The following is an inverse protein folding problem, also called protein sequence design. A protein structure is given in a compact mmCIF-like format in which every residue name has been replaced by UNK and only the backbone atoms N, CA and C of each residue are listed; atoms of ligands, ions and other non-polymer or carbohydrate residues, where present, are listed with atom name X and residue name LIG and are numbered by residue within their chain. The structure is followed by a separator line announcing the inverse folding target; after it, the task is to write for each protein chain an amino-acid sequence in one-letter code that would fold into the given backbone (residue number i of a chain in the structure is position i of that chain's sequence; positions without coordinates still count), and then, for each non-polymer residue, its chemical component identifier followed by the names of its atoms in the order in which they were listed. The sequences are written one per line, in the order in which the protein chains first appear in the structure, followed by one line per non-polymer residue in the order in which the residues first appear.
data_IF_098336796999
#
_entry.id   IF_098336796999
#
_cell.length_a   1.000
_cell.length_b   1.000
_cell.length_c   1.000
_cell.angle_alpha   90.00
_cell.angle_beta   90.00
_cell.angle_gamma   90.00
#
_symmetry.space_group_name_H-M   'P 1'
#
loop_
_entity.id
_entity.type
_entity.pdbx_description
1 polymer ?
#
# COMPACT_ATOMS: atom_id res chain seq x y z
N UNK A 1 -23.09 -12.01 12.14
CA UNK A 1 -22.26 -11.22 13.14
C UNK A 1 -20.70 -11.53 12.38
N UNK A 2 -20.62 -10.39 11.79
CA UNK A 2 -19.37 -10.04 11.06
C UNK A 2 -18.23 -9.86 12.18
N UNK A 3 -17.64 -11.07 12.88
CA UNK A 3 -16.20 -11.23 13.07
C UNK A 3 -15.17 -9.84 12.58
N UNK A 4 -14.62 -8.55 13.67
CA UNK A 4 -13.71 -7.91 13.65
C UNK A 4 -12.68 -8.37 12.36
N UNK A 5 -12.41 -9.52 12.70
CA UNK A 5 -11.80 -10.02 11.49
C UNK A 5 -11.86 -9.64 9.73
N UNK A 6 -13.02 -10.40 9.89
CA UNK A 6 -14.09 -9.61 8.31
C UNK A 6 -13.96 -8.99 7.83
N UNK A 7 -14.32 -7.61 9.12
CA UNK A 7 -13.95 -6.51 9.37
C UNK A 7 -12.72 -6.00 8.28
N UNK A 8 -11.66 -5.92 8.83
CA UNK A 8 -10.58 -5.82 8.95
C UNK A 8 -10.15 -6.12 7.54
N UNK A 9 -10.33 -7.72 6.60
CA UNK A 9 -9.96 -8.09 5.61
C UNK A 9 -10.75 -7.52 4.52
N UNK A 10 -11.95 -6.91 4.38
CA UNK A 10 -12.94 -5.99 3.74
C UNK A 10 -12.21 -4.87 3.38
N UNK A 11 -11.86 -3.99 4.68
CA UNK A 11 -10.90 -3.08 4.51
C UNK A 11 -9.51 -3.19 3.73
N UNK A 12 -9.15 -4.13 4.65
CA UNK A 12 -7.35 -4.15 3.76
C UNK A 12 -7.23 -4.58 1.93
N UNK A 13 -8.34 -5.43 1.88
CA UNK A 13 -8.56 -6.10 -0.01
C UNK A 13 -9.32 -5.46 -0.43
N UNK A 14 -9.81 -4.18 0.13
CA UNK A 14 -11.09 -2.79 -0.41
C UNK A 14 -12.05 -4.02 -1.43
N UNK A 15 -12.25 -5.02 -0.52
CA UNK A 15 -13.59 -6.38 -0.95
C UNK A 15 -14.71 -6.28 -0.50
N UNK A 16 -16.11 -5.37 -0.94
CA UNK A 16 -17.24 -4.82 -0.34
C UNK A 16 -18.06 -6.45 -0.11
N UNK A 17 -18.43 -7.49 -0.62
CA UNK A 17 -18.92 -8.62 -0.35
C UNK A 17 -17.83 -9.39 -0.69
N UNK A 18 -17.95 -10.32 0.80
CA UNK A 18 -17.16 -11.54 1.50
C UNK A 18 -17.70 -12.64 1.29
N UNK A 19 -17.76 -13.27 0.17
CA UNK A 19 -18.73 -15.04 -0.13
C UNK A 19 -17.37 -15.64 0.52
N UNK A 20 -17.76 -17.39 0.60
CA UNK A 20 -16.71 -18.02 1.43
C UNK A 20 -15.71 -18.25 0.11
N UNK A 21 -15.69 -17.67 -1.32
CA UNK A 21 -14.71 -18.15 -2.43
C UNK A 21 -13.90 -16.91 -2.47
N UNK A 22 -14.65 -15.01 -2.56
CA UNK A 22 -13.50 -14.56 -2.23
C UNK A 22 -12.59 -14.29 -0.89
N UNK A 23 -13.58 -15.04 0.48
CA UNK A 23 -12.71 -15.26 1.59
C UNK A 23 -11.33 -16.49 1.73
N UNK A 24 -11.84 -17.18 0.77
CA UNK A 24 -11.00 -18.36 0.65
C UNK A 24 -9.48 -17.97 -0.38
N UNK A 25 -9.53 -16.87 -1.34
CA UNK A 25 -8.78 -16.66 -1.99
C UNK A 25 -8.09 -15.29 -1.66
N UNK A 26 -8.38 -14.69 -1.24
CA UNK A 26 -7.79 -13.68 0.14
C UNK A 26 -6.90 -14.21 0.89
N UNK A 27 -7.46 -15.26 2.04
CA UNK A 27 -7.10 -15.99 2.91
C UNK A 27 -5.82 -16.98 2.10
N UNK A 28 -5.61 -17.69 0.85
CA UNK A 28 -4.28 -17.83 0.23
C UNK A 28 -3.49 -17.06 -0.07
N UNK A 29 -3.90 -15.97 -1.01
CA UNK A 29 -3.14 -14.82 -1.32
C UNK A 29 -2.20 -14.06 -0.28
N UNK A 30 -3.46 -13.70 1.26
CA UNK A 30 -2.41 -13.14 2.51
C UNK A 30 -1.32 -14.17 2.81
N UNK A 31 -1.54 -16.17 2.77
CA UNK A 31 -0.47 -16.18 2.79
C UNK A 31 0.80 -16.68 2.36
N UNK A 32 0.80 -16.98 1.40
CA UNK A 32 1.52 -16.37 0.21
C UNK A 32 2.50 -15.60 0.26
N UNK A 33 1.93 -14.39 0.71
CA UNK A 33 2.66 -13.12 0.70
C UNK A 33 3.15 -12.86 2.03
N UNK A 34 2.63 -13.29 3.06
CA UNK A 34 3.27 -13.27 4.19
C UNK A 34 4.71 -14.37 4.47
N UNK A 35 4.53 -15.59 3.73
CA UNK A 35 5.41 -16.44 3.76
C UNK A 35 6.69 -15.58 2.51
N UNK A 36 6.24 -15.73 1.46
CA UNK A 36 7.02 -14.50 0.61
C UNK A 36 7.51 -13.15 1.64
N UNK A 37 6.84 -12.51 1.80
CA UNK A 37 7.64 -11.52 3.18
C UNK A 37 8.89 -12.25 3.81
N UNK A 38 8.00 -12.83 4.68
CA UNK A 38 9.08 -13.76 5.42
C UNK A 38 10.55 -13.98 5.42
N UNK A 39 10.54 -14.66 4.63
CA UNK A 39 11.54 -15.28 3.92
C UNK A 39 12.01 -14.25 3.23
N UNK A 40 12.15 -13.48 2.54
CA UNK A 40 12.99 -12.28 1.85
C UNK A 40 13.38 -11.75 3.00
N UNK A 41 12.74 -10.97 3.67
CA UNK A 41 13.41 -10.54 5.09
C UNK A 41 14.23 -11.15 5.92
N UNK A 42 14.28 -12.14 6.21
CA UNK A 42 15.25 -13.03 5.99
C UNK A 42 16.71 -12.44 6.13
N UNK A 43 16.35 -13.29 4.79
CA UNK A 43 17.76 -13.27 3.58
C UNK A 43 18.35 -11.65 3.94
N UNK A 44 17.00 -10.47 3.46
CA UNK A 44 17.59 -9.10 3.04
C UNK A 44 18.73 -8.44 4.43
N UNK A 45 17.78 -9.53 5.66
CA UNK A 45 18.77 -9.31 7.14
C UNK A 45 20.09 -9.96 7.24
N UNK A 46 19.67 -11.08 6.81
CA UNK A 46 21.28 -11.80 6.98
C UNK A 46 22.08 -11.32 5.81
N UNK A 47 21.85 -10.89 4.78
CA UNK A 47 22.89 -10.13 3.72
C UNK A 47 23.37 -8.91 4.94
N UNK A 48 22.44 -8.23 5.19
CA UNK A 48 22.69 -6.77 5.26
C UNK A 48 23.92 -6.89 6.69
N UNK A 49 23.44 -8.15 7.74
CA UNK A 49 24.57 -8.40 8.91
C UNK A 49 25.94 -8.60 8.48
N UNK A 50 25.97 -10.09 7.22
CA UNK A 50 27.20 -10.00 7.07
C UNK A 50 28.07 -9.06 6.53
N UNK A 51 27.47 -7.83 5.53
CA UNK A 51 28.29 -6.57 5.00
C UNK A 51 28.37 -6.23 5.90
N UNK A 52 27.45 -5.80 6.83
CA UNK A 52 27.66 -4.46 7.34
C UNK A 52 28.31 -5.09 8.89
N UNK A 53 28.03 -5.50 9.58
CA UNK A 53 28.42 -6.18 10.94
C UNK A 53 30.14 -6.04 11.16
N UNK A 54 30.80 -7.00 9.79
CA UNK A 54 32.27 -6.77 10.34
C UNK A 54 32.80 -5.54 10.22
N UNK A 55 32.32 -4.32 9.45
CA UNK A 55 33.12 -3.18 9.11
C UNK A 55 32.33 -2.07 10.68
N UNK A 56 31.10 -2.41 11.38
CA UNK A 56 30.66 -1.64 12.37
C UNK A 56 29.86 -0.96 11.89
N UNK A 57 29.46 -1.08 10.77
CA UNK A 57 29.02 0.29 10.43
C UNK A 57 27.04 0.33 10.32
N UNK A 58 26.84 0.20 11.51
CA UNK A 58 25.92 0.07 12.36
C UNK A 58 24.25 1.40 11.50
N UNK A 59 24.91 2.37 11.18
CA UNK A 59 23.82 3.22 10.65
C UNK A 59 23.34 2.99 9.31
N UNK A 60 24.80 1.94 8.56
CA UNK A 60 24.29 2.18 7.19
C UNK A 60 23.59 0.74 7.13
N UNK A 61 23.78 0.16 8.10
CA UNK A 61 23.16 -1.19 8.47
C UNK A 61 21.77 -0.98 8.51
N UNK A 62 21.19 -0.49 9.63
CA UNK A 62 19.94 0.22 9.91
C UNK A 62 19.19 0.43 8.99
N UNK A 63 19.64 1.78 8.37
CA UNK A 63 19.05 2.40 6.71
C UNK A 63 18.65 1.37 5.76
N UNK A 64 19.67 0.52 5.25
CA UNK A 64 19.59 -0.44 4.41
C UNK A 64 18.22 -1.39 4.60
N UNK A 65 18.32 -1.70 5.82
CA UNK A 65 17.02 -2.53 6.18
C UNK A 65 15.82 -2.16 6.29
N UNK A 66 15.91 -0.40 6.57
CA UNK A 66 14.84 0.18 6.78
C UNK A 66 14.21 0.76 5.52
N UNK A 67 15.02 0.74 4.42
CA UNK A 67 14.49 0.90 2.89
C UNK A 67 13.92 -0.40 2.43
N UNK A 68 14.91 -1.18 2.74
CA UNK A 68 14.68 -2.41 1.68
C UNK A 68 13.25 -3.06 2.40
N UNK A 69 13.43 -2.99 4.01
CA UNK A 69 11.51 -3.34 4.46
C UNK A 69 10.44 -2.77 4.01
N UNK A 70 10.69 -1.22 3.68
CA UNK A 70 9.80 -0.54 2.99
C UNK A 70 9.46 -0.74 1.47
N UNK A 71 9.99 -1.07 0.92
CA UNK A 71 10.18 -1.56 -0.46
C UNK A 71 10.01 -2.48 -0.85
N UNK A 72 10.04 -3.76 0.08
CA UNK A 72 9.48 -5.37 0.11
C UNK A 72 7.97 -4.97 0.53
N UNK A 73 7.70 -4.52 1.45
CA UNK A 73 6.06 -4.07 1.75
C UNK A 73 5.36 -3.08 0.58
N UNK A 74 6.03 -2.26 0.10
CA UNK A 74 5.47 -2.11 -1.21
C UNK A 74 5.34 -2.48 -2.44
N UNK A 75 5.93 -3.36 -2.51
CA UNK A 75 5.85 -4.71 -3.65
C UNK A 75 4.76 -5.58 -3.49
N UNK A 76 4.64 -5.63 -2.46
CA UNK A 76 3.83 -6.75 -1.91
C UNK A 76 2.17 -6.39 -1.56
N UNK A 77 2.29 -5.04 -1.36
CA UNK A 77 0.95 -3.93 -1.25
C UNK A 77 0.75 -4.00 -3.30
N UNK A 78 1.48 -4.01 -3.70
CA UNK A 78 1.37 -4.01 -5.18
C UNK A 78 0.81 -5.27 -5.88
N UNK A 79 1.49 -6.52 -4.90
CA UNK A 79 1.30 -7.66 -5.75
C UNK A 79 -0.21 -7.93 -5.44
N UNK A 80 -0.55 -7.41 -4.51
CA UNK A 80 -2.32 -7.52 -3.60
C UNK A 80 -3.45 -7.40 -4.67
N UNK A 81 -2.55 -5.42 -5.20
CA UNK A 81 -3.39 -4.90 -6.22
C UNK A 81 -3.92 -5.72 -6.90
N UNK A 82 -2.38 -6.21 -8.13
CA UNK A 82 -2.96 -6.80 -8.88
C UNK A 82 -3.30 -7.99 -8.84
N UNK A 83 -3.40 -9.24 -8.47
CA UNK A 83 -3.99 -10.69 -8.04
C UNK A 83 -5.56 -10.40 -7.96
N UNK A 84 -5.78 -9.32 -7.22
CA UNK A 84 -7.35 -9.00 -6.69
C UNK A 84 -8.27 -8.52 -8.07
N UNK A 85 -7.22 -7.76 -8.75
CA UNK A 85 -7.31 -7.12 -10.16
C UNK A 85 -7.85 -8.58 -11.12
N UNK A 86 -6.45 -9.48 -11.25
CA UNK A 86 -6.44 -10.91 -12.03
C UNK A 86 -7.56 -11.27 -11.95
N UNK A 87 -8.00 -11.50 -10.75
CA UNK A 87 -8.94 -12.61 -10.21
C UNK A 87 -10.54 -12.29 -9.87
N UNK A 88 -10.75 -10.67 -10.77
CA UNK A 88 -12.15 -9.99 -10.65
C UNK A 88 -12.78 -10.26 -8.72
N UNK A 89 -12.05 -9.93 -8.15
CA UNK A 89 -12.40 -10.17 -6.93
C UNK A 89 -12.98 -8.83 -6.25
N UNK A 90 -12.17 -7.46 -7.13
CA UNK A 90 -12.28 -5.93 -6.97
C UNK A 90 -14.14 -5.95 -7.72
N UNK A 91 -14.51 -6.50 -8.52
CA UNK A 91 -15.66 -6.48 -8.93
C UNK A 91 -16.75 -5.27 -8.28
N UNK A 92 -16.57 -4.26 -7.76
CA UNK A 92 -18.19 -4.01 -7.63
C UNK A 92 -18.83 -4.45 -9.03
N UNK A 93 -20.41 -4.55 -9.12
CA UNK A 93 -21.25 -5.31 -9.54
C UNK A 93 -21.24 -4.19 -10.53
N UNK A 94 -20.55 -4.09 -11.58
CA UNK A 94 -20.71 -3.14 -12.68
C UNK A 94 -21.27 -2.78 -13.67
N UNK A 95 -22.42 -4.03 -13.53
CA UNK A 95 -23.45 -4.43 -14.32
C UNK A 95 -24.97 -3.46 -14.08
N UNK A 96 -25.19 -3.20 -13.36
CA UNK A 96 -26.13 -1.61 -12.70
C UNK A 96 -25.59 -0.34 -12.76
N UNK A 97 -24.29 -0.01 -12.96
CA UNK A 97 -23.68 1.33 -12.82
C UNK A 97 -23.68 1.78 -14.51
N UNK A 98 -24.05 3.37 -13.74
CA UNK A 98 -23.93 4.22 -15.37
C UNK A 98 -22.14 4.40 -14.84
N UNK A 99 -21.37 5.03 -16.29
CA UNK A 99 -19.88 5.42 -16.36
C UNK A 99 -19.92 6.57 -15.78
N UNK A 100 -21.04 7.44 -15.32
CA UNK A 100 -20.70 8.76 -14.41
C UNK A 100 -20.87 7.86 -12.65
N UNK A 101 -21.42 7.28 -12.34
CA UNK A 101 -21.41 6.35 -11.20
C UNK A 101 -20.06 5.83 -11.06
N UNK A 102 -19.31 5.32 -11.71
CA UNK A 102 -18.38 4.49 -11.90
C UNK A 102 -16.95 5.82 -11.88
N UNK A 103 -17.18 6.56 -12.53
CA UNK A 103 -16.22 7.89 -11.95
C UNK A 103 -15.72 8.00 -11.06
N UNK A 104 -17.33 8.64 -10.52
CA UNK A 104 -17.75 9.36 -8.99
C UNK A 104 -16.73 8.41 -7.91
N UNK A 105 -17.68 6.71 -8.07
CA UNK A 105 -16.88 6.37 -7.35
C UNK A 105 -15.00 5.71 -7.20
N UNK A 106 -14.64 5.71 -8.25
CA UNK A 106 -13.33 5.61 -8.62
C UNK A 106 -12.61 7.04 -8.00
N UNK A 107 -13.06 8.35 -8.20
CA UNK A 107 -12.61 9.44 -7.42
C UNK A 107 -12.60 9.60 -6.04
N UNK A 108 -13.51 9.08 -5.06
CA UNK A 108 -13.16 9.03 -3.73
C UNK A 108 -12.72 7.94 -3.53
N UNK A 109 -12.52 6.56 -4.34
CA UNK A 109 -11.75 5.85 -4.07
C UNK A 109 -10.08 6.29 -4.01
N UNK A 110 -9.66 6.41 -5.03
CA UNK A 110 -8.70 7.79 -5.88
C UNK A 110 -7.86 9.05 -4.35
N UNK A 111 -8.99 9.29 -4.26
CA UNK A 111 -8.52 10.68 -3.53
C UNK A 111 -8.52 9.93 -1.68
N UNK A 112 -9.21 8.90 -1.18
CA UNK A 112 -9.00 7.70 -0.29
C UNK A 112 -7.74 7.74 -0.17
N UNK A 113 -7.20 6.57 -1.22
CA UNK A 113 -6.13 6.07 -1.02
C UNK A 113 -4.63 7.08 -1.47
N UNK A 114 -4.53 8.08 -1.95
CA UNK A 114 -4.13 8.80 -1.87
C UNK A 114 -3.80 9.49 -0.30
N UNK A 115 -4.51 9.85 0.00
CA UNK A 115 -4.48 10.50 1.21
C UNK A 115 -3.97 9.76 2.04
N UNK A 116 -4.14 8.22 2.43
CA UNK A 116 -3.89 7.55 3.45
C UNK A 116 -2.18 7.22 2.74
N UNK A 117 -1.80 7.28 1.79
CA UNK A 117 -0.17 7.09 1.18
C UNK A 117 0.52 8.44 1.82
N UNK A 118 -0.48 9.42 1.14
CA UNK A 118 0.20 11.05 1.67
C UNK A 118 0.79 11.34 3.47
N UNK A 119 0.05 10.59 4.35
CA UNK A 119 -0.71 10.53 5.92
C UNK A 119 1.45 9.86 5.69
N UNK A 120 1.18 8.04 5.76
CA UNK A 120 2.05 7.41 5.46
C UNK A 120 3.18 7.86 5.04
N UNK A 121 3.56 8.63 3.72
CA UNK A 121 4.47 8.70 3.37
C UNK A 121 5.50 10.25 4.54
N UNK A 122 4.43 11.18 4.84
CA UNK A 122 4.32 12.14 5.62
C UNK A 122 5.12 11.86 7.10
N UNK A 123 4.61 11.06 7.66
CA UNK A 123 4.63 10.64 8.97
C UNK A 123 6.00 9.33 9.05
N UNK A 124 6.08 8.67 8.05
CA UNK A 124 7.32 7.44 8.17
C UNK A 124 8.58 7.99 8.32
N UNK A 125 8.93 9.13 7.76
CA UNK A 125 10.14 9.71 8.17
C UNK A 125 10.30 9.70 9.90
N UNK A 126 8.85 10.79 10.93
CA UNK A 126 9.37 10.61 11.99
C UNK A 126 8.83 9.80 12.91
N UNK A 127 8.21 8.70 12.56
CA UNK A 127 8.99 7.02 12.82
C UNK A 127 9.97 6.36 12.83
N UNK A 128 10.78 6.67 11.48
CA UNK A 128 12.18 6.14 11.66
C UNK A 128 13.27 7.20 12.34
N UNK A 129 13.05 8.77 12.76
CA UNK A 129 13.25 9.07 13.87
C UNK A 129 13.55 9.24 15.31
N UNK A 130 11.92 8.34 15.56
CA UNK A 130 11.55 7.42 17.08
C UNK A 130 12.01 6.27 17.06
N UNK A 131 11.94 5.94 15.76
CA UNK A 131 12.75 4.27 15.98
C UNK A 131 14.32 4.47 16.53
N UNK A 132 15.20 5.80 15.83
CA UNK A 132 16.69 5.75 15.64
C UNK A 132 17.13 6.13 17.00
N UNK A 133 16.37 7.63 17.28
CA UNK A 133 16.41 8.35 18.07
C UNK A 133 15.71 8.27 19.76
N UNK A 134 14.96 7.74 19.71
CA UNK A 134 13.78 6.97 20.85
C UNK A 134 13.05 8.94 21.28
N UNK A 135 13.21 9.74 20.35
CA UNK A 135 12.80 11.23 20.47
C UNK A 135 12.11 11.43 19.32
N UNK A 136 10.63 12.42 19.48
CA UNK A 136 10.44 12.88 18.11
C UNK A 136 9.77 13.67 18.09
N UNK A 137 10.64 14.71 16.91
CA UNK A 137 10.43 16.47 16.91
C UNK A 137 9.55 16.60 16.25
N UNK A 138 8.28 16.86 16.33
CA UNK A 138 7.58 17.66 15.52
C UNK A 138 7.29 18.64 15.01
N UNK A 139 8.06 19.72 15.03
CA UNK A 139 8.46 20.02 15.06
C UNK A 139 8.62 20.37 13.26
N UNK A 140 9.88 19.54 12.61
CA UNK A 140 10.57 19.05 11.51
C UNK A 140 9.16 18.78 10.48
N UNK A 141 8.01 17.91 10.99
CA UNK A 141 6.65 17.51 10.36
C UNK A 141 6.40 19.03 9.72
N UNK A 142 5.83 20.07 10.61
CA UNK A 142 5.41 21.42 10.04
C UNK A 142 5.67 22.24 9.15
N UNK A 143 7.27 21.75 8.59
CA UNK A 143 8.40 22.66 7.50
C UNK A 143 7.58 23.01 6.32
N UNK A 144 7.42 23.86 5.86
CA UNK A 144 6.95 24.17 4.57
C UNK A 144 7.51 23.46 3.68
N UNK A 145 8.90 22.97 3.55
CA UNK A 145 9.52 21.99 2.41
C UNK A 145 8.79 20.89 2.50
N UNK A 146 8.47 20.41 3.87
CA UNK A 146 7.76 18.91 4.00
C UNK A 146 6.57 19.00 3.66
N UNK A 147 5.32 20.07 4.06
CA UNK A 147 4.38 20.26 3.67
C UNK A 147 4.33 20.36 1.61
N UNK A 148 5.06 21.06 1.31
CA UNK A 148 5.11 20.91 -0.13
C UNK A 148 5.55 19.82 -0.68
N UNK A 149 6.15 18.92 -0.16
CA UNK A 149 7.04 18.11 -0.73
C UNK A 149 5.58 16.52 -1.07
N UNK A 150 4.88 16.62 0.59
CA UNK A 150 3.64 16.03 0.73
C UNK A 150 2.54 16.64 -0.09
N UNK A 151 2.49 17.90 -0.69
CA UNK A 151 1.53 18.00 -1.31
C UNK A 151 1.84 17.60 -3.05
N UNK A 152 3.18 17.57 -3.27
CA UNK A 152 3.35 17.47 -4.62
C UNK A 152 3.49 15.85 -4.74
N UNK A 153 3.62 15.07 -4.06
CA UNK A 153 3.94 13.52 -3.90
C UNK A 153 2.36 13.28 -4.29
N UNK A 154 1.28 13.31 -3.06
CA UNK A 154 0.18 13.27 -3.17
C UNK A 154 -0.54 13.65 -4.73
N UNK A 155 -0.37 14.86 -5.39
CA UNK A 155 -0.88 14.98 -6.65
C UNK A 155 -0.29 14.33 -7.84
N UNK A 156 0.94 14.03 -8.08
CA UNK A 156 1.64 12.93 -8.52
C UNK A 156 1.08 11.86 -8.35
N UNK A 157 0.68 11.32 -7.20
CA UNK A 157 0.28 9.65 -7.31
C UNK A 157 -0.81 9.58 -7.56
N UNK A 158 -1.76 10.79 -7.39
CA UNK A 158 -3.66 10.89 -7.57
C UNK A 158 -3.50 10.91 -9.26
N UNK A 159 -2.72 11.66 -10.01
CA UNK A 159 -2.65 11.61 -11.18
C UNK A 159 -2.31 9.87 -11.85
N UNK A 160 -1.52 9.52 -11.49
CA UNK A 160 -1.08 7.97 -11.60
C UNK A 160 -2.06 7.16 -10.80
N UNK A 161 -2.69 7.31 -10.18
CA UNK A 161 -3.64 6.64 -10.14
C UNK A 161 -5.39 6.39 -10.79
N UNK A 162 -5.31 7.84 -10.82
CA UNK A 162 -6.45 7.71 -10.96
C UNK A 162 -6.75 7.37 -12.97
N UNK A 163 -5.40 8.09 -13.42
CA UNK A 163 -5.37 7.98 -14.96
C UNK A 163 -5.44 6.59 -15.57
N UNK A 164 -4.21 5.97 -14.64
CA UNK A 164 -4.37 4.06 -14.35
C UNK A 164 -5.69 3.13 -14.65
N UNK A 165 -6.69 3.57 -14.17
CA UNK A 165 -7.68 3.20 -13.39
C UNK A 165 -8.88 3.51 -14.30
N UNK A 166 -8.98 4.75 -14.73
CA UNK A 166 -9.74 5.15 -15.64
C UNK A 166 -9.46 4.66 -16.75
N UNK A 167 -8.47 4.48 -17.25
CA UNK A 167 -7.90 3.84 -18.68
C UNK A 167 -8.81 2.26 -18.71
N UNK A 168 -8.72 1.31 -17.49
CA UNK A 168 -9.29 0.35 -17.35
C UNK A 168 -10.60 0.30 -17.44
N UNK A 169 -11.46 1.80 -16.75
CA UNK A 169 -12.67 1.65 -16.54
C UNK A 169 -13.32 1.43 -18.38
N UNK A 170 -12.87 2.82 -18.89
CA UNK A 170 -12.98 2.73 -20.51
C UNK A 170 -13.15 1.68 -21.10
N UNK A 171 -11.93 0.74 -20.71
CA UNK A 171 -11.87 -0.79 -21.76
C UNK A 171 -12.74 -1.71 -21.34
N UNK A 172 -13.40 -1.49 -19.89
CA UNK A 172 -14.70 -2.62 -19.55
C UNK A 172 -16.02 -1.82 -20.28
N UNK A 173 -16.31 -0.94 -20.00
CA UNK A 173 -17.43 -0.11 -20.86
C UNK A 173 -17.69 -0.03 -22.00
N UNK A 174 -16.43 0.22 -22.57
CA UNK A 174 -16.45 0.34 -24.41
C UNK A 174 -16.60 -1.34 -25.02
N UNK A 175 -16.56 -2.71 -24.09
CA UNK A 175 -16.72 -3.61 -24.68
C UNK A 175 -18.63 -4.44 -24.07
N UNK A 176 -19.02 -3.67 -23.35
CA UNK A 176 -20.57 -3.90 -23.25
C UNK A 176 -21.25 -3.29 -24.06
#
# INVERSE_FOLDING_TARGET
MSTVWLTLIKWFYGVDQLDEYRLQEVNQLGNKLFISYVVTSQVIFWGALIIYLPSQQFDKFSFILAVSYFLLLFIHLTKISHFLNEKDLLTIELEEMTFSDYQQKLRKRTLRSCLYLAIFYYLAPTLFDFFDSGRVDFYQLVTIKEIARAIITFSLFYIILYVSDMRKGEKIFRKN
#
